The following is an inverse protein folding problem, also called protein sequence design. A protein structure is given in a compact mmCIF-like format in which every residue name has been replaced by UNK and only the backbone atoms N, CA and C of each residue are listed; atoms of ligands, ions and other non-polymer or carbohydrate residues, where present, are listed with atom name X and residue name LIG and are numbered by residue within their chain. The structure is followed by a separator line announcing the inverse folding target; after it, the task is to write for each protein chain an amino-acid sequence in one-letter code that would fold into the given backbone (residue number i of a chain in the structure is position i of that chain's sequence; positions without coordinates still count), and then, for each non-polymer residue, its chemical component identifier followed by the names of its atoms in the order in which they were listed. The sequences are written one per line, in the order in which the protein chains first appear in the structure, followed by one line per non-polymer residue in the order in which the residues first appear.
data_IF_025731280409
#
_entry.id   IF_025731280409
#
_cell.length_a   1.000
_cell.length_b   1.000
_cell.length_c   1.000
_cell.angle_alpha   90.00
_cell.angle_beta   90.00
_cell.angle_gamma   90.00
#
_symmetry.space_group_name_H-M   'P 1'
#
loop_
_entity.id
_entity.type
_entity.pdbx_description
1 polymer ?
#
# COMPACT_ATOMS: atom_id res chain seq x y z
N UNK A 1 8.94 13.28 -19.81
CA UNK A 1 7.60 13.08 -19.97
C UNK A 1 7.39 14.26 -18.48
N UNK A 2 6.49 14.48 -17.89
CA UNK A 2 5.77 15.12 -16.48
C UNK A 2 5.14 13.99 -16.28
N UNK A 3 5.75 13.17 -15.07
CA UNK A 3 4.97 12.01 -13.93
C UNK A 3 3.50 12.43 -13.92
N UNK A 4 2.26 11.48 -13.97
CA UNK A 4 1.13 11.64 -13.75
C UNK A 4 1.24 11.51 -12.38
N UNK A 5 0.57 12.33 -11.74
CA UNK A 5 0.09 12.32 -10.39
C UNK A 5 -0.67 11.62 -9.95
N UNK A 6 0.11 10.01 -9.11
CA UNK A 6 -0.84 9.28 -9.00
C UNK A 6 -1.68 9.84 -8.07
N UNK A 7 -3.25 8.74 -8.65
CA UNK A 7 -4.38 9.19 -7.55
C UNK A 7 -4.55 7.77 -7.27
N UNK A 8 -5.03 7.56 -6.05
CA UNK A 8 -5.49 6.13 -5.23
C UNK A 8 -6.84 6.35 -4.13
N UNK A 9 -7.40 5.63 -3.87
CA UNK A 9 -7.93 5.47 -2.71
C UNK A 9 -8.25 4.49 -1.72
N UNK A 10 -8.48 4.27 -0.53
CA UNK A 10 -8.56 3.06 0.38
C UNK A 10 -9.94 2.58 0.19
N UNK A 11 -9.51 1.28 0.75
CA UNK A 11 -10.65 0.69 1.16
C UNK A 11 -10.66 -0.15 2.50
N UNK A 12 -11.07 -1.03 3.27
CA UNK A 12 -11.39 -1.97 4.25
C UNK A 12 -11.66 -3.21 3.56
N UNK A 13 -11.00 -4.24 3.39
CA UNK A 13 -11.34 -5.49 2.83
C UNK A 13 -11.39 -6.53 4.53
N UNK A 14 -11.97 -7.14 5.14
CA UNK A 14 -11.88 -8.21 5.95
C UNK A 14 -11.48 -9.46 5.34
N UNK A 15 -10.16 -9.82 6.41
CA UNK A 15 -9.28 -10.70 6.14
C UNK A 15 -10.28 -12.46 6.44
N UNK A 16 -11.36 -12.43 7.12
CA UNK A 16 -12.13 -13.56 6.96
C UNK A 16 -12.86 -13.65 5.66
N UNK A 17 -13.20 -12.63 5.46
CA UNK A 17 -13.89 -12.66 3.54
C UNK A 17 -12.81 -13.21 2.65
N UNK A 18 -11.41 -12.81 2.89
CA UNK A 18 -10.24 -12.86 2.08
C UNK A 18 -9.83 -14.40 1.61
N UNK A 19 -10.52 -15.31 3.04
CA UNK A 19 -9.91 -16.75 2.99
C UNK A 19 -10.96 -17.07 1.91
N UNK A 20 -12.11 -16.71 2.02
CA UNK A 20 -12.73 -17.66 0.79
C UNK A 20 -13.19 -16.62 -0.46
N UNK A 21 -12.69 -15.82 -0.94
CA UNK A 21 -12.33 -15.16 -2.36
C UNK A 21 -10.52 -15.10 -2.67
N UNK A 22 -9.98 -15.93 -3.42
CA UNK A 22 -9.02 -16.20 -4.15
C UNK A 22 -9.15 -14.25 -5.18
N UNK A 23 -8.06 -13.74 -4.95
CA UNK A 23 -8.09 -12.28 -5.77
C UNK A 23 -8.48 -11.26 -5.01
N UNK A 24 -8.32 -11.30 -3.50
CA UNK A 24 -9.02 -9.39 -2.86
C UNK A 24 -8.19 -8.85 -2.87
N UNK A 25 -6.81 -8.70 -2.79
CA UNK A 25 -5.98 -8.17 -3.06
C UNK A 25 -4.37 -8.44 -3.28
N UNK A 26 -3.17 -7.89 -3.56
CA UNK A 26 -1.33 -8.03 -3.52
C UNK A 26 -1.36 -7.11 -2.25
N UNK A 27 -0.26 -7.87 -1.43
CA UNK A 27 0.18 -7.21 -0.55
C UNK A 27 2.00 -6.31 -1.45
N UNK A 28 2.74 -5.30 -0.95
CA UNK A 28 3.92 -4.83 -1.09
C UNK A 28 5.03 -4.55 -0.49
N UNK A 29 5.85 -5.13 -0.95
CA UNK A 29 6.87 -5.69 0.25
C UNK A 29 7.94 -4.65 -0.45
N UNK A 30 8.70 -3.64 -0.14
CA UNK A 30 9.74 -2.48 -0.21
C UNK A 30 10.84 -2.20 1.16
N UNK A 31 11.74 -1.32 0.34
CA UNK A 31 12.11 -1.05 1.35
C UNK A 31 11.71 0.61 1.68
N UNK A 32 12.03 1.07 2.85
CA UNK A 32 10.92 2.58 3.20
C UNK A 32 12.04 3.43 2.19
N UNK A 33 13.49 3.37 1.87
CA UNK A 33 14.03 4.29 0.95
C UNK A 33 14.36 5.43 2.40
N UNK A 34 14.98 6.59 1.28
CA UNK A 34 15.84 7.52 2.13
C UNK A 34 14.58 8.54 2.45
N UNK A 35 14.53 9.63 3.77
CA UNK A 35 13.38 10.07 4.40
C UNK A 35 13.56 11.42 3.50
N UNK A 36 14.48 11.98 2.52
CA UNK A 36 15.03 13.49 2.26
C UNK A 36 14.20 13.41 1.36
N UNK A 37 13.60 12.54 0.30
CA UNK A 37 13.30 12.64 -1.39
C UNK A 37 11.48 12.08 -1.27
N UNK A 38 10.67 12.86 -0.99
CA UNK A 38 9.02 12.77 -1.08
C UNK A 38 8.68 13.51 -2.12
N UNK A 39 7.39 12.67 -2.18
CA UNK A 39 6.77 13.24 -4.04
C UNK A 39 4.89 12.97 -2.91
N UNK A 40 4.76 13.99 -3.55
CA UNK A 40 3.16 13.90 -3.23
C UNK A 40 2.34 13.04 -4.19
N UNK A 41 0.99 12.06 -3.74
CA UNK A 41 0.29 11.38 -4.30
C UNK A 41 -0.83 12.62 -3.50
N UNK A 42 -2.27 11.90 -4.47
CA UNK A 42 -3.40 12.01 -3.90
C UNK A 42 -4.44 10.70 -3.64
N UNK A 43 -5.12 10.64 -2.64
CA UNK A 43 -5.27 9.29 -1.96
C UNK A 43 -6.58 10.31 -0.93
N UNK A 44 -8.05 9.19 -1.49
CA UNK A 44 -8.95 9.51 -1.10
C UNK A 44 -9.40 11.38 -0.98
N UNK A 45 -9.00 12.04 -2.29
CA UNK A 45 -8.81 13.17 -2.34
C UNK A 45 -7.61 13.79 -1.26
N UNK A 46 -7.20 13.49 -0.65
CA UNK A 46 -6.38 14.03 0.37
C UNK A 46 -4.43 13.91 -0.58
N UNK A 47 -4.03 15.07 -0.45
CA UNK A 47 -2.74 15.50 -0.39
C UNK A 47 -1.11 14.14 0.67
N UNK A 48 -1.49 13.84 0.29
CA UNK A 48 -0.11 12.66 0.68
C UNK A 48 1.20 12.61 0.98
N UNK A 49 2.06 12.83 1.23
CA UNK A 49 3.57 12.83 1.38
C UNK A 49 4.39 11.24 1.42
N UNK A 50 4.43 10.60 0.01
CA UNK A 50 5.08 9.37 -0.01
C UNK A 50 6.45 9.56 -0.13
N UNK A 51 7.56 8.34 0.77
CA UNK A 51 8.86 8.40 0.51
C UNK A 51 9.23 8.49 -2.01
N UNK A 52 10.16 8.24 -2.30
CA UNK A 52 10.68 7.85 -3.64
C UNK A 52 10.17 6.93 -4.19
N UNK A 53 10.88 5.44 -2.55
CA UNK A 53 10.85 3.84 -3.40
C UNK A 53 9.18 3.86 -3.11
N UNK A 54 8.13 4.42 -2.55
CA UNK A 54 7.43 4.12 -2.65
C UNK A 54 6.55 4.65 -3.93
N UNK A 55 7.18 5.55 -3.90
CA UNK A 55 6.48 6.95 -5.16
C UNK A 55 6.83 5.96 -6.52
N UNK A 56 8.10 5.71 -6.49
CA UNK A 56 8.59 4.85 -8.00
C UNK A 56 7.60 3.00 -7.96
N UNK A 57 7.25 2.51 -7.05
CA UNK A 57 6.82 1.50 -7.36
C UNK A 57 5.33 1.12 -7.24
N UNK A 58 4.54 2.74 -6.83
CA UNK A 58 2.92 3.09 -7.48
C UNK A 58 3.51 3.56 -8.50
N UNK A 59 3.92 4.28 -8.85
CA UNK A 59 4.15 4.83 -10.74
C UNK A 59 4.04 3.33 -11.18
N UNK A 60 4.51 2.42 -11.35
CA UNK A 60 4.69 1.22 -12.13
C UNK A 60 4.03 0.42 -11.83
N UNK A 61 3.55 0.19 -10.64
CA UNK A 61 2.39 -0.30 -10.12
C UNK A 61 0.65 -0.33 -11.16
N UNK A 62 0.44 1.19 -10.72
CA UNK A 62 -0.23 2.33 -11.74
C UNK A 62 -0.52 1.50 -13.15
N UNK A 63 -0.02 1.24 -13.94
CA UNK A 63 0.46 0.89 -15.18
C UNK A 63 -0.05 -0.21 -15.38
N UNK A 64 -0.26 -1.17 -14.38
CA UNK A 64 -0.49 -2.93 -14.94
C UNK A 64 -2.21 -2.66 -14.24
N UNK A 65 -2.77 -3.39 -14.40
CA UNK A 65 -3.94 -3.76 -14.09
C UNK A 65 -4.20 -4.61 -12.85
N UNK A 66 -3.64 -4.34 -11.59
CA UNK A 66 -3.47 -5.32 -10.67
C UNK A 66 -4.76 -5.05 -9.45
N UNK A 67 -5.23 -6.00 -9.34
CA UNK A 67 -6.39 -5.68 -7.82
C UNK A 67 -5.71 -4.89 -6.87
N UNK A 68 -6.70 -4.59 -5.92
CA UNK A 68 -6.24 -3.52 -4.68
C UNK A 68 -5.04 -3.96 -4.37
N UNK A 69 -3.96 -2.88 -4.25
CA UNK A 69 -2.38 -3.28 -3.79
C UNK A 69 -2.62 -3.04 -1.94
N UNK A 70 -2.36 -3.64 -0.83
CA UNK A 70 -1.79 -3.13 0.42
C UNK A 70 -0.38 -2.94 0.45
N UNK A 71 -0.39 -1.56 1.15
CA UNK A 71 1.12 -1.20 1.06
C UNK A 71 0.68 -0.40 3.07
N UNK A 72 1.66 -0.86 3.87
CA UNK A 72 1.97 -0.58 5.12
C UNK A 72 1.75 1.08 5.51
N UNK A 73 2.50 1.59 4.91
CA UNK A 73 2.40 2.95 5.35
C UNK A 73 1.10 3.66 4.65
N UNK A 74 0.57 3.38 4.41
CA UNK A 74 -0.66 4.25 3.45
C UNK A 74 -2.10 3.16 4.35
N UNK A 75 -2.30 1.86 4.29
CA UNK A 75 -3.38 1.42 4.82
C UNK A 75 -3.40 1.27 6.54
N UNK A 76 -2.40 1.60 7.05
CA UNK A 76 -1.75 1.29 8.24
C UNK A 76 -2.00 3.46 8.68
N UNK A 77 -2.76 3.64 9.57
CA UNK A 77 -2.98 4.78 10.09
C UNK A 77 -1.57 5.03 10.50
N UNK A 78 -0.75 5.97 10.47
CA UNK A 78 0.83 6.22 11.19
C UNK A 78 0.52 6.78 12.47
N UNK A 79 -0.76 7.71 12.86
CA UNK A 79 -0.55 8.60 13.71
C UNK A 79 -1.42 7.66 15.00
N UNK A 80 -1.95 7.04 14.65
CA UNK A 80 -2.94 6.19 15.78
C UNK A 80 -2.27 4.78 16.08
N UNK A 81 -0.91 5.11 17.24
CA UNK A 81 -0.30 3.73 17.78
C UNK A 81 -1.09 2.68 17.91
N UNK A 82 -2.28 2.83 18.38
CA UNK A 82 -3.33 1.51 19.35
C UNK A 82 -3.24 0.93 17.90
N UNK A 83 -4.32 1.49 16.94
CA UNK A 83 -4.29 1.23 15.44
C UNK A 83 -3.15 0.53 14.92
N UNK A 84 -2.15 1.08 14.73
CA UNK A 84 -0.84 0.72 14.46
C UNK A 84 -0.50 -0.55 14.91
N UNK A 85 0.05 -0.52 15.91
CA UNK A 85 0.03 -1.47 16.81
C UNK A 85 -0.85 -2.95 16.21
N UNK A 86 -2.18 -2.58 16.13
CA UNK A 86 -3.14 -3.49 15.57
C UNK A 86 -3.02 -4.26 14.50
N UNK A 87 -2.54 -3.51 13.68
CA UNK A 87 -2.48 -3.88 12.09
C UNK A 87 -0.97 -4.48 12.04
N UNK A 88 0.00 -4.13 12.77
CA UNK A 88 1.68 -4.78 12.70
C UNK A 88 1.14 -6.33 12.95
N UNK A 89 0.66 -6.14 14.12
CA UNK A 89 0.32 -7.89 14.60
C UNK A 89 -0.77 -8.40 13.49
N UNK A 90 -1.28 -7.86 12.49
CA UNK A 90 -2.07 -8.09 11.71
C UNK A 90 -1.04 -9.09 10.39
N UNK A 91 -0.09 -8.05 10.05
CA UNK A 91 0.74 -8.31 9.11
C UNK A 91 0.92 -9.44 8.74
N UNK A 92 1.42 -10.43 9.59
CA UNK A 92 2.06 -11.79 9.20
C UNK A 92 0.28 -12.51 8.39
N UNK A 93 -0.83 -12.39 8.81
CA UNK A 93 -1.74 -13.02 8.21
C UNK A 93 -2.17 -12.21 6.83
N UNK A 94 -2.46 -10.36 7.08
CA UNK A 94 -1.94 -9.94 5.64
C UNK A 94 -1.61 -10.56 4.36
N UNK A 95 0.14 -10.59 4.74
CA UNK A 95 1.00 -10.77 3.59
C UNK A 95 0.36 -12.91 3.52
N UNK A 96 0.17 -13.77 4.35
CA UNK A 96 -0.62 -14.55 3.84
C UNK A 96 -1.42 -14.92 3.44
N UNK A 97 -2.54 -14.27 3.33
CA UNK A 97 -3.64 -13.96 2.87
C UNK A 97 -3.94 -13.56 1.33
N UNK A 98 -2.78 -12.40 1.10
CA UNK A 98 -2.55 -11.32 0.20
C UNK A 98 -1.97 -13.08 -1.14
N UNK A 99 -2.67 -12.88 -2.51
CA UNK A 99 -2.89 -13.65 -3.31
C UNK A 99 -1.66 -13.54 -4.13
N UNK A 100 -0.66 -12.30 -4.30
CA UNK A 100 0.69 -11.83 -4.39
C UNK A 100 1.54 -11.42 -3.94
N UNK A 101 2.82 -11.47 -3.35
CA UNK A 101 3.05 -10.63 -2.78
C UNK A 101 4.27 -9.93 -3.57
N UNK A 102 3.80 -9.12 -3.78
CA UNK A 102 5.14 -7.82 -4.93
C UNK A 102 6.55 -7.10 -4.27
N UNK A 103 8.03 -7.69 -4.32
CA UNK A 103 8.94 -7.20 -3.83
C UNK A 103 9.40 -6.37 -4.90
N UNK A 104 9.88 -4.94 -4.19
CA UNK A 104 10.23 -3.94 -5.04
C UNK A 104 11.60 -3.70 -3.74
N UNK A 105 12.89 -3.38 -4.36
CA UNK A 105 14.12 -2.67 -3.80
C UNK A 105 14.25 -1.35 -3.98
#
# INVERSE_FOLDING_TARGET
MPRDIIVCSLSTISLQSVQRRKNSYHALSYCWGSSKDQHVIICDNCFVLVRKNLYDALAQLSTQNHPAIWVDSLCINQDDNEEKSHQVGLMGEIYKTAEQVILWL
#
